data_IF_379824991726
#
_entry.id   IF_379824991726
#
_cell.length_a   1.000
_cell.length_b   1.000
_cell.length_c   1.000
_cell.angle_alpha   90.00
_cell.angle_beta   90.00
_cell.angle_gamma   90.00
#
_symmetry.space_group_name_H-M   'P 1'
#
loop_
_entity.id
_entity.type
_entity.pdbx_description
1 polymer ?
#
# COMPACT_ATOMS: atom_id res chain seq x y z
N UNK A 1 39.40 -11.97 14.53
CA UNK A 1 38.33 -13.52 14.47
C UNK A 1 37.54 -12.86 13.30
N UNK A 2 36.43 -14.16 12.77
CA UNK A 2 35.91 -13.51 11.51
C UNK A 2 34.61 -13.82 11.53
N UNK A 3 33.57 -12.64 11.23
CA UNK A 3 32.60 -13.07 11.51
C UNK A 3 31.93 -14.23 10.16
N UNK A 4 31.42 -15.36 10.75
CA UNK A 4 30.69 -16.06 9.69
C UNK A 4 30.39 -15.70 8.70
N UNK A 5 29.25 -14.77 8.72
CA UNK A 5 28.44 -13.99 7.49
C UNK A 5 28.38 -12.63 7.20
N UNK A 6 28.79 -11.83 6.14
CA UNK A 6 29.17 -10.72 6.35
C UNK A 6 27.50 -9.78 6.00
N UNK A 7 27.32 -8.99 6.47
CA UNK A 7 26.20 -8.04 6.28
C UNK A 7 26.58 -6.17 5.45
N UNK A 8 25.59 -6.45 4.98
CA UNK A 8 26.09 -4.96 3.96
C UNK A 8 24.45 -4.47 4.44
N UNK A 9 24.38 -2.58 4.61
CA UNK A 9 23.20 -1.95 4.93
C UNK A 9 23.33 -1.35 3.92
N UNK A 10 22.73 -1.97 2.67
CA UNK A 10 22.81 -0.68 1.29
C UNK A 10 24.36 -1.21 0.75
N UNK A 11 24.58 -0.29 -0.33
CA UNK A 11 26.04 0.00 -0.58
C UNK A 11 26.26 -1.83 -1.73
N UNK A 12 25.39 -1.68 -2.40
CA UNK A 12 24.75 -3.20 -3.08
C UNK A 12 25.54 -3.39 -4.60
N UNK A 13 26.07 -1.95 -5.18
CA UNK A 13 27.65 -2.21 -6.05
C UNK A 13 28.93 -2.32 -5.51
N UNK A 14 29.37 -2.39 -4.09
CA UNK A 14 30.18 -2.67 -3.28
C UNK A 14 30.79 -4.57 -3.36
N UNK A 15 29.71 -5.32 -2.83
CA UNK A 15 28.82 -6.89 -2.69
C UNK A 15 29.89 -7.48 -3.30
N UNK A 16 29.52 -7.32 -4.85
CA UNK A 16 30.39 -8.23 -5.96
C UNK A 16 32.02 -7.86 -5.77
N UNK A 17 32.14 -6.91 -5.33
CA UNK A 17 33.96 -6.46 -5.54
C UNK A 17 34.28 -7.26 -3.84
N UNK A 18 33.61 -7.21 -2.89
CA UNK A 18 33.71 -7.69 -1.67
C UNK A 18 33.86 -9.58 -1.48
N UNK A 19 32.86 -10.09 -2.18
CA UNK A 19 33.04 -11.72 -2.33
C UNK A 19 34.03 -11.93 -3.24
N UNK A 20 34.22 -11.11 -4.26
CA UNK A 20 35.86 -11.82 -4.85
C UNK A 20 36.87 -11.64 -4.20
N UNK A 21 37.12 -10.67 -3.28
CA UNK A 21 37.81 -10.37 -2.31
C UNK A 21 38.05 -11.43 -1.04
N UNK A 22 36.49 -11.93 -0.58
CA UNK A 22 36.13 -13.25 -0.02
C UNK A 22 35.61 -14.08 -0.30
N UNK A 23 35.91 -14.93 -1.02
CA UNK A 23 34.98 -15.74 -1.56
C UNK A 23 34.04 -16.99 -1.11
N UNK A 24 34.47 -17.43 0.22
CA UNK A 24 34.44 -18.23 1.29
C UNK A 24 33.20 -17.85 2.01
N UNK A 25 33.26 -16.65 2.27
CA UNK A 25 31.66 -15.79 3.17
C UNK A 25 30.85 -15.29 2.46
N UNK A 26 29.55 -16.00 3.19
CA UNK A 26 28.19 -15.71 2.31
C UNK A 26 28.22 -13.93 2.75
N UNK A 27 27.23 -13.71 1.95
CA UNK A 27 26.81 -12.46 2.45
C UNK A 27 25.13 -11.98 2.50
N UNK A 28 24.56 -11.32 3.59
CA UNK A 28 23.49 -10.58 3.55
C UNK A 28 23.21 -9.46 3.93
N UNK A 29 21.98 -9.19 2.92
CA UNK A 29 21.47 -7.16 3.15
C UNK A 29 21.25 -7.41 4.29
N UNK A 30 21.44 -6.76 5.16
CA UNK A 30 20.69 -6.03 6.95
C UNK A 30 19.77 -4.96 6.45
N UNK A 31 20.02 -4.04 5.95
CA UNK A 31 18.88 -2.70 5.53
C UNK A 31 19.56 -2.73 3.63
N UNK A 32 18.44 -2.82 2.91
CA UNK A 32 18.13 -2.97 1.82
C UNK A 32 17.34 -2.03 1.17
N UNK A 33 17.25 -1.19 -0.07
CA UNK A 33 16.57 -0.70 -0.47
C UNK A 33 16.22 0.69 -0.08
N UNK A 34 15.18 1.28 0.36
CA UNK A 34 14.81 2.26 0.47
C UNK A 34 14.49 3.27 0.00
N UNK A 35 13.77 2.73 -1.25
CA UNK A 35 12.95 3.74 -2.25
C UNK A 35 12.10 4.31 -1.42
N UNK A 36 11.85 5.71 -1.69
CA UNK A 36 10.98 6.28 -0.86
C UNK A 36 9.63 7.29 -1.57
N UNK A 37 8.76 6.57 -1.39
CA UNK A 37 7.37 6.59 -1.89
C UNK A 37 6.55 7.27 -1.22
N UNK A 38 5.34 7.70 -1.85
CA UNK A 38 3.96 8.06 -1.20
C UNK A 38 3.18 8.05 -2.25
N UNK A 39 2.34 6.63 -1.20
CA UNK A 39 1.01 5.87 -1.37
C UNK A 39 -0.10 6.81 -2.61
N UNK A 40 -0.40 6.22 -3.91
CA UNK A 40 -1.16 7.04 -4.61
C UNK A 40 -0.77 8.08 -5.29
N UNK A 41 0.25 8.92 -4.78
CA UNK A 41 0.87 9.96 -5.83
C UNK A 41 1.84 9.38 -7.37
N UNK A 42 1.65 10.04 -7.79
CA UNK A 42 2.67 10.27 -9.10
C UNK A 42 2.74 11.15 -9.78
N UNK A 43 2.98 12.20 -9.09
CA UNK A 43 3.92 13.72 -9.39
C UNK A 43 4.39 13.99 -7.95
N UNK A 44 6.29 14.29 -7.99
CA UNK A 44 6.34 15.14 -6.76
C UNK A 44 6.11 16.02 -6.50
N UNK A 45 5.30 16.46 -5.20
CA UNK A 45 4.95 17.41 -4.78
C UNK A 45 5.77 18.07 -3.31
N UNK A 46 7.11 19.06 -3.73
CA UNK A 46 7.61 19.63 -2.44
C UNK A 46 6.83 20.26 -1.49
N UNK A 47 5.69 21.26 -2.02
CA UNK A 47 4.83 22.46 -1.07
C UNK A 47 4.33 20.76 0.06
N UNK A 48 3.41 20.04 -0.05
CA UNK A 48 2.90 18.88 0.66
C UNK A 48 4.11 18.09 1.13
N UNK A 49 5.06 17.88 -0.23
CA UNK A 49 5.99 16.76 0.88
C UNK A 49 5.78 15.56 0.13
N UNK A 50 5.25 15.38 -1.16
CA UNK A 50 4.93 14.15 -1.54
C UNK A 50 6.03 13.63 -2.62
N UNK A 51 6.27 12.35 -2.84
CA UNK A 51 7.15 11.51 -4.16
C UNK A 51 6.55 11.15 -4.79
N UNK A 52 6.50 10.92 -6.03
CA UNK A 52 6.06 9.22 -6.85
C UNK A 52 5.80 8.24 -5.97
N UNK A 53 4.72 7.43 -6.08
CA UNK A 53 4.50 5.84 -5.79
C UNK A 53 5.44 5.18 -6.21
N UNK A 54 5.66 5.38 -7.23
CA UNK A 54 6.31 4.74 -8.57
C UNK A 54 8.29 4.16 -7.85
N UNK A 55 8.81 3.16 -7.86
CA UNK A 55 10.03 2.65 -7.82
C UNK A 55 11.61 3.38 -8.04
N UNK A 56 11.21 4.95 -8.62
CA UNK A 56 12.44 5.59 -9.27
C UNK A 56 12.51 6.76 -8.16
N UNK A 57 12.41 6.61 -7.13
CA UNK A 57 13.25 7.60 -6.07
C UNK A 57 14.10 7.07 -5.19
N UNK A 58 14.87 7.64 -4.70
CA UNK A 58 15.78 6.57 -3.24
C UNK A 58 16.72 7.97 -2.74
N UNK A 59 16.85 8.23 -1.71
CA UNK A 59 18.37 8.75 -1.17
C UNK A 59 19.52 8.21 -1.54
N UNK A 60 20.61 9.34 -1.78
CA UNK A 60 21.83 9.25 -2.19
C UNK A 60 22.80 7.56 -1.51
N UNK A 61 22.54 7.34 -0.55
CA UNK A 61 22.90 6.38 0.05
C UNK A 61 22.21 4.66 -0.20
N UNK A 62 20.75 4.64 -0.83
CA UNK A 62 19.99 3.80 -1.01
C UNK A 62 19.98 3.13 -2.05
N UNK A 63 18.74 2.62 -2.99
CA UNK A 63 18.60 2.08 -3.76
C UNK A 63 17.29 1.61 -4.30
N UNK A 64 16.43 2.13 -5.72
CA UNK A 64 15.35 1.21 -5.61
C UNK A 64 15.45 0.20 -5.13
N UNK A 65 13.94 -0.82 -5.29
CA UNK A 65 13.42 -1.99 -5.01
C UNK A 65 14.28 -3.12 -6.64
N UNK A 66 13.73 -2.22 -7.45
CA UNK A 66 14.47 -3.07 -8.56
C UNK A 66 16.24 -3.23 -8.94
N UNK A 67 16.82 -2.13 -8.51
CA UNK A 67 17.65 -2.14 -8.13
C UNK A 67 18.82 -3.50 -7.36
N UNK A 68 18.48 -2.98 -6.11
CA UNK A 68 19.29 -3.85 -5.33
C UNK A 68 18.69 -5.55 -5.08
N UNK A 69 17.56 -5.68 -5.64
CA UNK A 69 17.02 -7.10 -5.87
C UNK A 69 17.55 -7.80 -6.92
N UNK A 70 17.57 -7.14 -8.42
CA UNK A 70 18.19 -7.61 -8.90
C UNK A 70 19.39 -7.90 -9.17
N UNK A 71 20.64 -7.26 -8.28
CA UNK A 71 21.38 -7.79 -8.19
C UNK A 71 21.45 -8.88 -7.03
N UNK A 72 20.92 -8.81 -6.05
CA UNK A 72 20.93 -9.72 -4.72
C UNK A 72 20.42 -11.26 -5.66
N UNK A 73 19.38 -11.08 -6.49
CA UNK A 73 18.83 -12.49 -6.83
C UNK A 73 19.57 -12.80 -8.56
N UNK A 74 20.76 -12.38 -8.78
CA UNK A 74 21.06 -12.75 -9.67
C UNK A 74 22.91 -13.18 -9.36
N UNK A 75 23.08 -13.35 -8.25
CA UNK A 75 24.48 -13.07 -7.49
C UNK A 75 24.29 -14.68 -6.08
N UNK A 76 24.61 -15.65 -6.25
CA UNK A 76 24.71 -16.95 -5.62
C UNK A 76 24.98 -17.06 -4.12
N UNK A 77 25.82 -16.16 -4.54
CA UNK A 77 27.11 -16.00 -3.06
C UNK A 77 26.26 -14.65 -2.00
N UNK A 78 24.90 -14.32 -2.85
CA UNK A 78 24.45 -13.11 -1.92
C UNK A 78 23.10 -13.71 -1.17
N UNK A 79 23.24 -14.33 0.34
CA UNK A 79 21.79 -15.01 0.62
C UNK A 79 20.42 -13.89 0.70
N UNK A 80 20.31 -13.08 0.02
CA UNK A 80 19.38 -12.09 0.02
C UNK A 80 19.35 -10.93 1.00
N UNK A 81 17.97 -10.33 1.94
CA UNK A 81 18.05 -9.42 2.19
C UNK A 81 16.83 -9.19 2.76
N UNK A 82 17.15 -7.96 4.10
CA UNK A 82 15.94 -7.27 4.40
C UNK A 82 16.19 -6.13 3.87
N UNK A 83 14.24 -5.61 3.29
CA UNK A 83 14.26 -4.15 3.13
C UNK A 83 13.84 -3.10 3.86
N UNK A 84 14.75 -2.27 4.34
CA UNK A 84 13.78 -0.71 4.81
C UNK A 84 13.27 0.04 4.19
N UNK A 85 11.72 -0.48 4.63
CA UNK A 85 11.38 -0.85 5.65
C UNK A 85 10.28 -1.71 5.20
N UNK A 86 8.85 -2.33 6.13
CA UNK A 86 8.25 -3.30 6.07
C UNK A 86 6.96 -2.21 5.71
N UNK A 87 6.69 -0.87 6.95
CA UNK A 87 5.76 0.33 6.46
C UNK A 87 6.13 1.39 7.08
N UNK A 88 5.79 2.15 6.50
CA UNK A 88 6.27 4.21 7.30
C UNK A 88 6.11 3.86 8.77
N UNK A 89 6.91 5.14 8.94
CA UNK A 89 6.91 5.02 10.43
C UNK A 89 6.70 6.44 10.92
N UNK A 90 6.68 6.63 12.35
CA UNK A 90 6.86 8.35 12.81
C UNK A 90 8.13 8.34 12.78
N UNK A 91 8.76 9.51 12.23
CA UNK A 91 10.25 10.64 12.62
C UNK A 91 10.63 9.88 10.85
N UNK A 92 12.09 10.73 10.77
CA UNK A 92 12.79 10.56 9.29
C UNK A 92 12.39 10.48 8.14
N UNK A 93 11.40 11.66 7.99
CA UNK A 93 10.76 12.09 6.80
C UNK A 93 11.74 12.42 5.64
N UNK A 94 12.82 11.41 5.41
CA UNK A 94 13.22 11.87 4.07
C UNK A 94 12.29 11.19 2.74
N UNK A 95 12.31 12.60 1.78
CA UNK A 95 13.76 13.27 1.13
C UNK A 95 13.16 14.57 1.88
N UNK A 96 12.19 14.81 2.78
CA UNK A 96 11.44 16.14 3.28
C UNK A 96 12.06 16.48 4.58
N UNK A 97 11.24 17.02 5.02
CA UNK A 97 11.37 18.09 6.34
C UNK A 97 9.96 18.29 6.58
N UNK A 98 9.69 19.21 7.69
CA UNK A 98 8.71 19.61 7.83
C UNK A 98 8.23 20.36 6.69
N UNK A 99 7.16 20.06 6.70
CA UNK A 99 5.59 19.46 6.98
C UNK A 99 5.38 18.02 7.59
N UNK A 100 6.50 17.37 6.72
CA UNK A 100 6.63 15.77 6.82
C UNK A 100 6.48 15.06 7.84
N UNK A 101 6.01 14.22 8.72
CA UNK A 101 6.00 13.75 10.20
C UNK A 101 6.67 12.32 10.12
N UNK A 102 6.53 11.77 8.82
CA UNK A 102 6.62 10.50 8.99
C UNK A 102 7.89 9.83 7.29
N UNK A 103 8.32 8.69 7.69
CA UNK A 103 9.40 8.33 6.42
C UNK A 103 8.06 7.57 5.23
N UNK A 104 8.63 7.80 4.43
CA UNK A 104 8.30 7.11 3.01
C UNK A 104 9.01 5.89 2.47
N UNK A 105 9.81 5.41 3.38
CA UNK A 105 10.71 4.41 2.81
C UNK A 105 9.76 2.76 3.09
N UNK A 106 8.32 2.92 3.49
CA UNK A 106 7.48 1.57 3.47
C UNK A 106 7.53 1.42 2.61
N UNK A 107 7.15 -0.16 2.50
CA UNK A 107 6.54 -0.49 1.09
C UNK A 107 4.80 -0.76 1.20
N UNK A 108 4.51 -0.48 2.33
CA UNK A 108 3.14 0.13 2.79
C UNK A 108 3.64 1.03 3.55
N UNK A 109 1.91 2.01 3.85
CA UNK A 109 2.29 2.82 4.30
C UNK A 109 1.77 3.14 5.56
N UNK A 110 2.01 4.29 6.78
CA UNK A 110 1.63 3.94 8.18
C UNK A 110 0.83 3.12 8.24
N UNK A 111 -0.61 3.20 7.54
CA UNK A 111 -1.82 2.04 8.17
C UNK A 111 -1.58 1.05 7.51
N UNK A 112 -0.59 0.04 6.59
CA UNK A 112 -0.65 -0.77 6.17
C UNK A 112 -1.23 -1.12 5.12
N UNK A 113 -1.57 0.01 4.02
CA UNK A 113 -1.38 0.26 3.01
C UNK A 113 -0.59 0.25 1.78
N UNK A 114 -0.82 -0.97 1.20
CA UNK A 114 0.52 -1.18 0.22
C UNK A 114 0.43 -0.46 -0.78
N UNK A 115 2.08 0.20 -0.69
CA UNK A 115 2.38 1.35 -2.19
C UNK A 115 2.80 0.61 -3.14
N UNK A 116 3.09 0.90 -4.37
CA UNK A 116 3.48 0.41 -5.93
C UNK A 116 4.59 -0.90 -5.72
N UNK A 117 5.57 -0.43 -4.89
CA UNK A 117 7.11 -1.37 -4.59
C UNK A 117 6.22 -2.83 -3.97
N UNK A 118 5.39 -2.56 -3.09
CA UNK A 118 4.34 -4.03 -2.45
C UNK A 118 4.75 -4.83 -3.60
N UNK A 119 4.16 -4.39 -4.45
CA UNK A 119 3.41 -5.91 -5.96
C UNK A 119 4.54 -6.03 -6.37
N UNK A 120 5.73 -5.07 -6.59
CA UNK A 120 7.01 -5.55 -7.12
C UNK A 120 7.69 -6.51 -6.15
N UNK A 121 7.67 -6.49 -4.88
CA UNK A 121 8.29 -7.58 -4.46
C UNK A 121 7.57 -8.80 -3.98
N UNK A 122 5.80 -8.25 -4.45
CA UNK A 122 5.34 -10.03 -4.22
C UNK A 122 5.60 -10.49 -5.70
N UNK A 123 5.57 -9.75 -6.37
CA UNK A 123 5.60 -10.37 -7.70
C UNK A 123 6.88 -11.85 -7.92
N UNK A 124 8.14 -11.20 -7.26
CA UNK A 124 9.54 -12.00 -7.07
C UNK A 124 9.90 -12.81 -5.78
N UNK A 125 9.09 -12.38 -4.96
CA UNK A 125 8.95 -13.10 -3.32
C UNK A 125 8.08 -13.75 -2.96
N UNK A 126 7.10 -13.63 -3.96
CA UNK A 126 5.97 -15.22 -3.70
C UNK A 126 5.64 -15.70 -5.22
N UNK A 127 5.32 -17.28 -5.04
CA UNK A 127 4.64 -17.85 -5.91
C UNK A 127 3.06 -17.41 -6.21
N UNK A 128 2.18 -16.57 -5.84
CA UNK A 128 0.79 -16.08 -6.40
C UNK A 128 0.86 -15.25 -7.15
N UNK A 129 -0.28 -15.51 -7.85
CA UNK A 129 -0.51 -15.04 -9.21
C UNK A 129 -0.51 -13.51 -8.84
N UNK A 130 0.50 -12.70 -9.53
CA UNK A 130 0.10 -10.70 -9.28
C UNK A 130 0.03 -10.09 -10.41
N UNK A 131 -0.72 -9.58 -10.57
CA UNK A 131 -1.26 -8.63 -11.76
C UNK A 131 -1.44 -7.21 -11.23
N UNK A 132 -0.92 -6.26 -11.16
CA UNK A 132 -0.90 -4.65 -10.42
C UNK A 132 -0.58 -3.47 -11.49
N UNK A 133 -1.14 -2.69 -11.67
CA UNK A 133 -1.21 -1.85 -12.78
C UNK A 133 -1.20 -0.33 -11.86
N UNK A 134 -0.37 0.35 -12.14
CA UNK A 134 -0.37 1.91 -11.63
C UNK A 134 -0.08 2.67 -12.89
N UNK A 135 -0.15 4.11 -12.69
CA UNK A 135 -1.08 4.77 -11.40
C UNK A 135 -2.58 4.15 -11.67
N UNK A 136 -3.65 4.68 -10.83
CA UNK A 136 -4.86 4.74 -10.87
C UNK A 136 -4.80 5.33 -12.22
N UNK A 137 -6.37 5.25 -12.46
CA UNK A 137 -7.01 5.48 -13.67
C UNK A 137 -7.82 6.61 -13.68
N UNK A 138 -7.97 7.48 -12.66
CA UNK A 138 -8.66 8.79 -12.13
C UNK A 138 -8.32 9.87 -12.02
N UNK A 139 -7.79 10.54 -13.09
CA UNK A 139 -7.15 12.08 -13.51
C UNK A 139 -8.03 13.02 -13.77
N UNK A 140 -8.51 14.12 -13.34
CA UNK A 140 -9.46 15.59 -13.01
C UNK A 140 -8.74 16.51 -13.81
N UNK A 141 -9.53 17.19 -14.52
CA UNK A 141 -8.95 18.59 -14.98
C UNK A 141 -8.72 19.32 -13.71
N UNK A 142 -9.81 19.17 -12.90
CA UNK A 142 -9.44 20.49 -11.66
C UNK A 142 -10.14 19.42 -10.35
N UNK A 143 -9.14 20.00 -9.47
CA UNK A 143 -9.62 19.07 -7.90
C UNK A 143 -8.41 19.03 -7.23
N UNK A 144 -8.05 18.65 -5.78
CA UNK A 144 -7.47 17.51 -5.32
C UNK A 144 -7.04 16.59 -5.51
N UNK A 145 -5.35 16.59 -6.28
CA UNK A 145 -4.60 15.56 -6.66
C UNK A 145 -4.46 15.48 -7.98
N UNK A 146 -3.85 14.59 -8.64
CA UNK A 146 -3.20 14.82 -10.06
C UNK A 146 -3.64 15.12 -11.06
N UNK A 147 -3.40 16.23 -11.19
CA UNK A 147 -4.57 16.48 -12.53
C UNK A 147 -3.92 16.57 -13.86
N UNK A 148 -4.52 15.64 -14.99
CA UNK A 148 -3.76 15.46 -15.95
C UNK A 148 -5.01 15.76 -17.65
N UNK A 149 -4.85 16.41 -18.02
CA UNK A 149 -5.87 16.80 -19.23
C UNK A 149 -5.96 15.62 -20.07
N UNK A 150 -6.90 15.70 -20.70
CA UNK A 150 -6.90 14.33 -21.64
C UNK A 150 -6.23 14.79 -22.72
N UNK A 151 -5.24 13.71 -23.20
CA UNK A 151 -4.28 13.44 -23.71
C UNK A 151 -2.83 13.69 -23.60
N UNK A 152 -2.55 13.95 -22.58
CA UNK A 152 -0.92 13.72 -21.52
C UNK A 152 -0.86 12.68 -21.69
N UNK A 153 0.66 12.33 -21.53
CA UNK A 153 1.40 11.24 -21.50
C UNK A 153 1.48 11.00 -20.29
N UNK A 154 1.27 9.30 -20.24
CA UNK A 154 1.29 8.65 -18.52
C UNK A 154 1.93 7.53 -18.75
N UNK A 155 3.05 7.35 -17.89
CA UNK A 155 3.55 6.28 -17.28
C UNK A 155 2.84 5.24 -16.96
N UNK A 156 2.51 4.19 -17.74
CA UNK A 156 1.92 3.11 -16.97
C UNK A 156 2.60 2.06 -16.17
N UNK A 157 2.78 1.60 -15.50
CA UNK A 157 3.44 0.19 -14.83
C UNK A 157 2.55 -0.62 -14.52
N UNK A 158 3.23 -1.69 -14.47
CA UNK A 158 2.37 -2.99 -14.60
C UNK A 158 3.64 -3.97 -13.67
N UNK A 159 3.56 -4.10 -12.31
CA UNK A 159 4.09 -5.34 -11.33
C UNK A 159 3.43 -6.73 -11.64
N UNK A 160 4.38 -7.67 -12.36
CA UNK A 160 3.76 -9.39 -12.22
C UNK A 160 4.94 -9.94 -12.16
N UNK A 161 4.47 -11.63 -12.12
CA UNK A 161 5.31 -12.35 -12.24
C UNK A 161 4.87 -13.18 -13.17
N UNK A 162 3.99 -12.81 -14.54
CA UNK A 162 3.58 -13.52 -15.30
C UNK A 162 4.94 -13.66 -16.80
N UNK A 163 4.45 -14.24 -17.70
CA UNK A 163 5.79 -14.50 -18.71
C UNK A 163 5.33 -13.01 -19.80
N UNK A 164 4.19 -12.83 -20.28
CA UNK A 164 3.99 -11.48 -20.94
C UNK A 164 2.96 -10.54 -20.19
N UNK A 165 2.68 -9.43 -20.95
CA UNK A 165 1.26 -8.29 -20.76
C UNK A 165 1.38 -7.73 -21.84
N UNK A 166 0.64 -8.02 -22.00
CA UNK A 166 -0.47 -7.01 -23.22
C UNK A 166 -1.61 -5.76 -22.52
N UNK A 167 -1.44 -4.71 -22.83
CA UNK A 167 -1.93 -3.42 -22.06
C UNK A 167 -2.90 -3.02 -23.39
N UNK A 168 -4.34 -2.51 -22.51
CA UNK A 168 -5.23 -2.29 -23.39
C UNK A 168 -6.26 -1.07 -22.87
N UNK A 169 -6.07 0.16 -23.99
CA UNK A 169 -6.99 1.49 -23.17
C UNK A 169 -8.25 0.95 -23.80
N UNK A 170 -9.17 0.92 -23.08
CA UNK A 170 -10.77 1.31 -24.25
C UNK A 170 -10.74 0.27 -25.22
N UNK A 171 -10.49 -0.73 -24.84
CA UNK A 171 -10.33 -1.87 -25.61
C UNK A 171 -9.61 -1.78 -26.76
N UNK A 172 -8.47 -0.96 -26.89
CA UNK A 172 -7.81 -0.58 -27.89
C UNK A 172 -5.57 -1.01 -27.34
N UNK A 173 -5.54 -2.33 -27.93
CA UNK A 173 -4.23 -2.56 -27.76
C UNK A 173 -2.83 -1.23 -27.67
N UNK A 174 -2.42 -1.15 -26.60
CA UNK A 174 -1.28 -0.41 -26.62
C UNK A 174 -0.01 -1.06 -26.82
N UNK A 175 0.20 -2.09 -26.72
CA UNK A 175 1.27 -3.43 -27.52
C UNK A 175 1.33 -4.53 -26.04
N UNK A 176 1.94 -5.25 -26.81
CA UNK A 176 2.48 -6.56 -25.72
C UNK A 176 3.89 -6.48 -25.38
N UNK A 177 4.34 -6.71 -24.08
CA UNK A 177 5.38 -7.12 -23.59
C UNK A 177 6.21 -8.33 -23.34
N UNK A 178 6.94 -8.84 -22.93
CA UNK A 178 7.62 -9.88 -22.41
C UNK A 178 8.23 -9.50 -21.08
N UNK A 179 7.97 -10.34 -19.81
CA UNK A 179 8.15 -10.14 -18.96
C UNK A 179 10.08 -10.29 -18.57
N UNK A 180 10.70 -9.58 -18.23
CA UNK A 180 11.84 -9.78 -17.81
C UNK A 180 12.16 -9.89 -16.47
N UNK A 181 12.49 -11.22 -15.91
CA UNK A 181 12.44 -11.47 -14.20
C UNK A 181 13.01 -10.28 -13.41
N UNK A 182 13.01 -10.41 -12.24
CA UNK A 182 13.23 -9.09 -11.22
C UNK A 182 13.04 -7.91 -11.48
N UNK A 183 12.13 -7.49 -13.29
CA UNK A 183 12.07 -6.30 -13.78
C UNK A 183 10.46 -5.90 -13.60
N UNK A 184 10.02 -4.45 -14.00
CA UNK A 184 8.45 -4.15 -14.29
C UNK A 184 8.09 -4.14 -16.09
N UNK A 185 7.02 -3.93 -16.22
CA UNK A 185 6.90 -3.09 -17.16
C UNK A 185 6.24 -2.02 -17.64
N UNK A 186 6.58 -1.32 -18.35
CA UNK A 186 6.06 0.06 -18.62
C UNK A 186 5.55 0.39 -19.85
N UNK A 187 4.59 1.29 -20.01
CA UNK A 187 3.83 2.19 -20.74
C UNK A 187 4.09 3.26 -21.45
N UNK A 188 3.71 4.13 -22.20
CA UNK A 188 3.62 5.36 -22.09
C UNK A 188 2.00 5.35 -23.12
N UNK A 189 1.15 6.03 -21.73
CA UNK A 189 0.22 5.83 -22.71
C UNK A 189 -0.57 7.50 -22.62
N UNK A 190 -1.49 8.24 -23.87
CA UNK A 190 -1.91 9.19 -23.61
C UNK A 190 -3.53 9.21 -22.95
N UNK A 191 -3.58 9.82 -22.36
CA UNK A 191 -4.34 9.45 -21.04
C UNK A 191 -6.28 9.76 -21.49
N UNK A 192 -7.01 8.78 -21.56
CA UNK A 192 -8.23 9.13 -21.95
C UNK A 192 -8.93 8.13 -21.08
N UNK A 193 -10.13 8.82 -20.43
CA UNK A 193 -11.30 8.54 -19.23
C UNK A 193 -11.51 6.93 -19.81
N UNK A 194 -11.84 5.90 -18.89
CA UNK A 194 -12.34 4.81 -19.22
C UNK A 194 -11.65 3.74 -18.22
N UNK A 195 -11.52 2.74 -19.30
CA UNK A 195 -10.85 1.16 -18.81
C UNK A 195 -9.49 1.14 -19.38
N UNK A 196 -8.22 1.02 -18.44
CA UNK A 196 -6.93 0.48 -18.53
C UNK A 196 -7.20 -1.12 -18.08
N UNK A 197 -6.58 -2.10 -19.32
CA UNK A 197 -6.77 -3.24 -18.40
C UNK A 197 -5.37 -3.79 -18.94
N UNK A 198 -4.80 -4.85 -17.98
CA UNK A 198 -3.61 -5.54 -18.33
C UNK A 198 -4.44 -6.84 -18.38
N UNK A 199 -3.99 -7.95 -19.81
CA UNK A 199 -3.81 -9.57 -19.97
C UNK A 199 -2.65 -9.78 -20.04
N UNK A 200 -2.16 -10.75 -18.66
CA UNK A 200 -0.94 -11.55 -19.00
C UNK A 200 -1.42 -13.21 -18.92
N UNK A 201 0.25 -13.49 -19.35
CA UNK A 201 -0.02 -15.07 -19.24
C UNK A 201 0.91 -15.35 -18.27
N UNK A 202 1.04 -16.26 -17.45
CA UNK A 202 1.61 -16.97 -16.33
C UNK A 202 1.89 -18.70 -16.68
N UNK A 203 2.83 -19.21 -17.21
CA UNK A 203 2.74 -20.90 -17.61
C UNK A 203 1.30 -21.17 -18.28
N UNK A 204 0.70 -20.59 -19.31
CA UNK A 204 -0.40 -20.98 -20.13
C UNK A 204 -1.32 -20.06 -19.46
N UNK A 205 -1.71 -20.04 -18.56
CA UNK A 205 -2.84 -19.38 -17.46
C UNK A 205 -2.84 -17.92 -17.53
N UNK A 206 -4.32 -17.56 -17.86
CA UNK A 206 -4.61 -16.03 -18.37
C UNK A 206 -4.71 -15.55 -16.99
N UNK A 207 -4.05 -14.19 -16.72
CA UNK A 207 -4.65 -13.50 -15.61
C UNK A 207 -5.32 -12.09 -16.32
N UNK A 208 -5.86 -11.17 -15.46
CA UNK A 208 -6.68 -10.22 -16.31
C UNK A 208 -6.53 -9.10 -14.84
N UNK A 209 -6.60 -7.98 -15.24
CA UNK A 209 -6.55 -6.89 -13.94
C UNK A 209 -7.36 -5.85 -14.87
N UNK A 210 -8.03 -5.05 -14.43
CA UNK A 210 -8.96 -3.90 -14.71
C UNK A 210 -8.49 -2.57 -13.79
N UNK A 211 -8.65 -1.54 -14.36
CA UNK A 211 -8.49 -0.52 -13.54
C UNK A 211 -9.66 1.03 -14.51
N UNK A 212 -10.27 1.36 -13.67
CA UNK A 212 -11.29 2.34 -14.37
C UNK A 212 -11.23 3.82 -13.66
N UNK A 213 -11.64 4.75 -15.05
CA UNK A 213 -12.08 6.50 -14.15
C UNK A 213 -13.55 6.03 -13.60
N UNK A 214 -13.53 6.60 -12.37
CA UNK A 214 -14.38 7.00 -11.41
C UNK A 214 -15.18 8.17 -11.57
N UNK A 215 -16.80 7.73 -11.39
CA UNK A 215 -17.46 8.98 -11.07
C UNK A 215 -16.62 9.67 -9.48
N UNK A 216 -17.71 10.91 -9.26
CA UNK A 216 -17.62 11.50 -7.50
C UNK A 216 -17.86 9.84 -6.69
N UNK A 217 -17.51 10.45 -5.50
CA UNK A 217 -17.67 9.52 -4.36
C UNK A 217 -19.60 9.35 -3.73
N UNK A 218 -20.13 8.43 -3.96
CA UNK A 218 -21.54 8.69 -3.18
C UNK A 218 -21.81 7.80 -2.09
N UNK A 219 -21.30 6.77 -1.35
CA UNK A 219 -20.77 5.62 -0.37
C UNK A 219 -19.59 5.73 0.29
N UNK A 220 -19.78 5.89 1.70
CA UNK A 220 -18.66 5.34 2.31
C UNK A 220 -18.92 3.24 2.56
N UNK A 221 -17.44 3.01 2.55
CA UNK A 221 -17.66 1.65 2.83
C UNK A 221 -16.73 1.26 4.39
N UNK A 222 -16.90 0.66 4.79
CA UNK A 222 -16.31 -0.18 5.87
C UNK A 222 -16.21 -1.48 5.70
N UNK A 223 -14.54 -1.92 5.93
CA UNK A 223 -14.32 -3.35 5.81
C UNK A 223 -13.62 -3.82 7.10
N UNK A 224 -13.72 -4.35 8.35
CA UNK A 224 -13.24 -4.59 9.60
C UNK A 224 -12.47 -5.91 8.71
N UNK A 225 -11.19 -5.78 9.66
CA UNK A 225 -10.14 -7.18 9.62
C UNK A 225 -11.17 -8.35 10.12
N UNK A 226 -11.22 -8.07 11.37
CA UNK A 226 -11.93 -9.00 12.24
C UNK A 226 -13.73 -8.52 12.50
N UNK A 227 -14.43 -9.55 12.55
CA UNK A 227 -16.21 -9.16 12.86
C UNK A 227 -16.21 -9.66 14.29
N UNK A 228 -14.85 -10.28 14.89
CA UNK A 228 -15.26 -11.47 15.87
C UNK A 228 -13.77 -10.81 16.82
N UNK A 229 -14.07 -10.05 18.01
CA UNK A 229 -13.22 -10.14 18.98
C UNK A 229 -13.45 -10.11 20.38
N UNK A 230 -11.97 -10.68 21.44
CA UNK A 230 -12.42 -11.34 22.62
C UNK A 230 -12.77 -10.09 23.40
N UNK A 231 -13.66 -10.39 24.42
CA UNK A 231 -13.97 -9.04 25.66
C UNK A 231 -12.92 -9.30 26.71
N UNK A 232 -11.50 -9.03 25.88
CA UNK A 232 -10.88 -8.83 26.87
C UNK A 232 -9.82 -7.70 27.35
N UNK A 233 -10.59 -6.86 26.76
CA UNK A 233 -9.93 -5.21 27.31
C UNK A 233 -8.99 -5.36 26.73
N UNK A 234 -7.85 -5.86 25.68
CA UNK A 234 -7.37 -6.04 24.99
C UNK A 234 -7.16 -6.41 23.21
N UNK A 235 -8.20 -7.38 23.21
CA UNK A 235 -8.07 -7.58 21.84
C UNK A 235 -8.20 -6.07 21.16
N UNK A 236 -8.33 -6.44 19.74
CA UNK A 236 -9.13 -5.24 18.90
C UNK A 236 -9.03 -5.65 17.34
N UNK A 237 -9.89 -5.10 16.43
CA UNK A 237 -9.87 -4.89 14.93
C UNK A 237 -9.42 -3.85 14.20
N UNK A 238 -8.73 -3.99 12.70
CA UNK A 238 -9.13 -2.76 11.97
C UNK A 238 -10.33 -2.54 11.52
N UNK A 239 -10.27 -1.34 11.04
CA UNK A 239 -11.46 -1.33 9.70
C UNK A 239 -10.64 -0.32 8.74
N UNK A 240 -11.15 -0.83 7.72
CA UNK A 240 -10.77 -0.08 6.47
C UNK A 240 -11.95 0.53 5.99
N UNK A 241 -11.45 1.97 5.56
CA UNK A 241 -12.82 2.93 4.39
C UNK A 241 -12.21 3.46 3.83
N UNK A 242 -13.00 3.03 2.57
CA UNK A 242 -13.07 3.91 1.36
C UNK A 242 -14.52 4.30 0.90
N UNK A 243 -14.29 4.94 0.25
CA UNK A 243 -15.75 5.52 -1.10
C UNK A 243 -15.93 5.06 -2.25
N UNK A 244 -16.92 4.91 -2.65
CA UNK A 244 -17.29 4.03 -3.78
C UNK A 244 -18.15 5.09 -4.36
N UNK A 245 -18.03 4.90 -5.91
CA UNK A 245 -18.77 6.06 -6.73
C UNK A 245 -19.93 5.59 -6.90
N UNK A 246 -21.21 5.93 -7.95
CA UNK A 246 -22.30 5.52 -8.44
C UNK A 246 -22.16 3.84 -8.77
N UNK A 247 -21.37 3.46 -9.62
CA UNK A 247 -21.11 2.42 -10.22
C UNK A 247 -20.58 0.74 -8.78
N UNK A 248 -20.21 1.38 -8.18
CA UNK A 248 -19.03 0.55 -6.77
C UNK A 248 -18.28 0.75 -7.36
N UNK A 249 -17.13 1.40 -7.40
CA UNK A 249 -15.62 1.56 -8.11
C UNK A 249 -15.69 2.37 -6.71
N UNK A 250 -14.37 1.35 -6.30
CA UNK A 250 -13.69 2.68 -5.33
C UNK A 250 -13.05 3.92 -6.00
N UNK A 251 -13.00 4.97 -5.16
CA UNK A 251 -12.70 6.30 -5.58
C UNK A 251 -11.10 6.42 -5.23
N UNK A 252 -10.11 6.10 -6.18
CA UNK A 252 -8.53 6.84 -5.69
C UNK A 252 -8.10 7.72 -5.26
N UNK A 253 -8.11 8.79 -5.65
CA UNK A 253 -8.30 9.76 -5.26
C UNK A 253 -9.06 10.71 -4.28
N UNK A 254 -10.08 10.51 -4.06
CA UNK A 254 -10.78 10.65 -3.28
C UNK A 254 -10.30 11.05 -1.42
N UNK A 255 -10.67 12.53 -1.00
CA UNK A 255 -9.98 13.16 0.75
C UNK A 255 -10.92 13.86 1.14
N UNK A 256 -12.53 13.22 1.06
CA UNK A 256 -13.99 13.14 1.99
C UNK A 256 -12.92 13.23 3.61
N UNK A 257 -13.72 13.68 4.13
CA UNK A 257 -13.42 13.58 5.62
C UNK A 257 -14.36 12.80 6.27
N UNK A 258 -14.31 11.93 7.06
CA UNK A 258 -15.20 10.93 7.32
C UNK A 258 -14.80 10.94 9.11
N UNK A 259 -16.66 11.39 9.55
CA UNK A 259 -17.04 11.24 10.85
C UNK A 259 -16.87 9.58 11.19
N UNK A 260 -16.63 9.34 12.40
CA UNK A 260 -17.00 8.05 13.40
C UNK A 260 -17.73 8.11 14.20
N UNK A 261 -19.04 7.36 14.38
CA UNK A 261 -19.63 6.91 15.86
C UNK A 261 -19.66 5.47 16.04
N UNK A 262 -19.59 5.39 17.22
CA UNK A 262 -19.55 3.93 17.79
C UNK A 262 -20.40 3.89 19.12
N UNK A 263 -21.05 2.54 19.06
CA UNK A 263 -21.94 2.22 19.93
C UNK A 263 -21.13 0.96 20.89
N UNK A 264 -21.45 0.40 22.03
CA UNK A 264 -21.38 -1.30 22.36
C UNK A 264 -20.22 -1.13 23.03
N UNK A 265 -19.59 -2.07 23.75
CA UNK A 265 -18.90 -2.17 24.64
C UNK A 265 -17.27 -2.81 24.01
N UNK A 266 -16.72 -1.41 23.78
CA UNK A 266 -15.41 -0.94 22.90
C UNK A 266 -15.35 0.72 22.95
N UNK A 267 -13.94 0.44 22.30
CA UNK A 267 -13.79 2.18 22.10
C UNK A 267 -12.88 2.32 21.20
N UNK A 268 -12.86 3.39 20.29
CA UNK A 268 -11.92 3.94 19.26
C UNK A 268 -10.73 3.93 20.15
N UNK A 269 -9.50 3.85 19.30
CA UNK A 269 -8.00 3.83 20.19
C UNK A 269 -7.18 4.86 18.76
N UNK A 270 -7.59 4.72 17.93
CA UNK A 270 -6.57 4.98 16.96
C UNK A 270 -7.56 5.60 15.72
N UNK A 271 -7.19 6.31 14.41
CA UNK A 271 -7.55 6.93 13.33
C UNK A 271 -5.83 7.57 12.77
N UNK A 272 -6.19 6.84 11.90
CA UNK A 272 -5.06 6.97 10.65
C UNK A 272 -5.65 6.92 8.64
N UNK A 273 -4.38 7.38 7.72
CA UNK A 273 -4.69 7.54 6.49
C UNK A 273 -3.46 6.85 6.09
N UNK A 274 -2.84 7.08 6.33
CA UNK A 274 -0.94 7.04 5.61
C UNK A 274 -0.51 8.11 5.08
N UNK A 275 -0.85 9.19 5.12
CA UNK A 275 -0.35 10.12 4.71
C UNK A 275 0.57 10.87 5.72
N UNK A 276 2.22 11.01 5.06
CA UNK A 276 2.91 11.57 5.95
C UNK A 276 3.20 12.92 6.16
N UNK A 277 2.20 13.59 5.86
CA UNK A 277 2.39 15.48 5.96
C UNK A 277 1.44 15.65 6.65
N UNK A 278 0.23 14.21 7.36
CA UNK A 278 -1.15 15.12 8.15
C UNK A 278 -0.47 14.99 9.26
N UNK A 279 -1.46 16.22 9.78
CA UNK A 279 -1.12 16.63 11.06
C UNK A 279 -2.85 16.66 11.61
N UNK A 280 -3.71 15.77 11.14
CA UNK A 280 -5.02 14.99 11.41
C UNK A 280 -4.48 14.92 13.25
N UNK A 281 -5.16 14.62 14.33
CA UNK A 281 -4.78 14.38 15.26
C UNK A 281 -5.09 12.19 15.05
N UNK A 282 -3.87 11.62 15.42
CA UNK A 282 -4.57 10.16 15.56
C UNK A 282 -5.23 9.55 16.63
N UNK A 283 -5.30 10.24 17.46
CA UNK A 283 -6.18 9.82 18.60
C UNK A 283 -6.99 11.40 18.90
N UNK A 284 -8.49 11.42 18.75
CA UNK A 284 -8.98 12.52 18.90
C UNK A 284 -10.43 12.46 20.22
N UNK A 285 -10.74 13.31 20.93
CA UNK A 285 -11.46 13.59 21.78
C UNK A 285 -12.80 12.48 21.41
N UNK A 286 -13.41 12.02 22.78
CA UNK A 286 -14.35 11.32 22.56
C UNK A 286 -15.77 12.57 22.10
N UNK A 287 -16.22 11.42 21.00
CA UNK A 287 -17.37 11.94 20.29
C UNK A 287 -17.05 12.90 19.21
N UNK A 288 -15.46 13.43 18.96
CA UNK A 288 -15.18 14.24 18.17
C UNK A 288 -14.24 13.08 16.79
N UNK A 289 -14.31 11.56 16.99
CA UNK A 289 -13.59 11.16 15.84
C UNK A 289 -13.50 11.17 14.35
N UNK A 290 -12.59 11.62 13.77
CA UNK A 290 -13.10 11.50 12.61
C UNK A 290 -11.54 11.80 11.84
N UNK A 291 -11.07 11.22 10.57
CA UNK A 291 -9.99 11.11 9.58
C UNK A 291 -10.64 11.71 8.11
N UNK A 292 -9.57 12.60 7.45
CA UNK A 292 -9.85 12.83 6.09
C UNK A 292 -9.14 11.39 5.27
N UNK A 293 -9.93 10.97 4.39
CA UNK A 293 -9.05 9.86 3.59
C UNK A 293 -8.07 10.44 2.82
N UNK A 294 -7.15 9.73 2.74
CA UNK A 294 -5.91 10.02 2.06
C UNK A 294 -5.80 8.80 0.68
N UNK A 295 -5.69 9.57 -0.64
CA UNK A 295 -5.85 8.79 -1.78
C UNK A 295 -6.72 7.53 -1.81
N UNK A 296 -8.23 7.89 -1.56
CA UNK A 296 -9.46 7.22 -1.45
C UNK A 296 -9.00 6.37 0.30
N UNK A 297 -8.34 6.22 0.84
CA UNK A 297 -8.84 5.38 2.16
C UNK A 297 -8.18 5.92 3.58
N UNK A 298 -8.90 5.73 4.64
CA UNK A 298 -8.23 6.29 5.75
C UNK A 298 -8.76 4.37 6.70
N UNK A 299 -8.29 4.62 8.32
CA UNK A 299 -8.72 3.45 8.58
C UNK A 299 -8.21 3.69 10.39
N UNK A 300 -9.71 2.93 11.27
CA UNK A 300 -10.27 3.25 12.54
C UNK A 300 -9.74 1.98 13.21
N UNK A 301 -8.92 2.08 14.42
CA UNK A 301 -8.61 0.55 15.30
C UNK A 301 -9.42 0.85 16.62
N UNK A 302 -10.55 -0.23 16.88
CA UNK A 302 -11.56 -0.52 17.77
C UNK A 302 -10.55 -1.45 18.68
N UNK A 303 -11.16 -1.62 19.88
CA UNK A 303 -10.63 -2.34 21.04
C UNK A 303 -11.82 -2.48 21.82
N UNK A 304 -11.44 -4.04 21.92
CA UNK A 304 -12.82 -4.65 23.09
C UNK A 304 -13.04 -3.93 24.31
N UNK A 305 -13.60 -3.92 25.01
CA UNK A 305 -14.04 -3.89 26.66
C UNK A 305 -14.13 -5.27 26.86
N UNK A 306 -14.29 -4.86 28.18
CA UNK A 306 -14.16 -6.65 29.17
C UNK A 306 -15.52 -7.29 29.29
N UNK A 307 -16.78 -6.89 28.39
CA UNK A 307 -18.11 -6.92 28.07
C UNK A 307 -18.27 -7.83 27.01
N UNK A 308 -19.06 -8.80 27.16
CA UNK A 308 -19.39 -9.86 25.70
C UNK A 308 -20.58 -8.58 25.23
N UNK A 309 -20.51 -8.53 24.21
CA UNK A 309 -21.89 -7.73 23.11
C UNK A 309 -21.48 -7.12 21.54
N UNK A 310 -22.53 -6.90 20.84
CA UNK A 310 -22.57 -5.97 19.89
C UNK A 310 -21.87 -4.46 19.88
N UNK A 311 -20.85 -4.17 19.12
CA UNK A 311 -20.21 -3.00 18.81
C UNK A 311 -21.06 -2.46 17.75
N UNK A 312 -21.40 -1.22 17.70
CA UNK A 312 -22.37 -0.96 15.93
C UNK A 312 -21.53 0.31 15.92
N UNK A 313 -20.48 0.17 14.43
CA UNK A 313 -20.02 1.66 14.40
C UNK A 313 -20.79 1.99 12.88
N UNK A 314 -20.27 3.20 12.53
CA UNK A 314 -21.12 4.36 11.82
C UNK A 314 -19.82 5.23 11.50
N UNK A 315 -19.58 5.04 10.15
CA UNK A 315 -19.09 6.20 9.43
C UNK A 315 -19.84 7.07 8.11
N UNK A 316 -19.59 7.96 9.15
CA UNK A 316 -20.48 9.41 7.97
C UNK A 316 -19.22 10.25 6.79
N UNK A 317 -20.02 10.88 6.00
CA UNK A 317 -19.20 12.43 5.20
C UNK A 317 -20.28 12.62 4.62
N UNK A 318 -20.32 14.10 4.71
CA UNK A 318 -20.98 15.01 3.71
C UNK A 318 -21.51 14.53 2.74
N UNK A 319 -22.56 14.63 1.91
CA UNK A 319 -22.90 14.99 0.66
C UNK A 319 -22.95 12.80 0.43
N UNK A 320 -22.70 12.46 1.15
CA UNK A 320 -22.22 10.60 0.73
C UNK A 320 -23.25 10.04 1.43
N UNK A 321 -23.29 8.64 1.32
CA UNK A 321 -24.15 7.51 1.85
C UNK A 321 -23.34 6.81 3.20
N UNK A 322 -23.87 7.29 4.22
CA UNK A 322 -23.02 6.27 5.34
C UNK A 322 -22.80 5.40 5.08
N UNK A 323 -21.82 4.54 5.70
CA UNK A 323 -21.14 3.44 5.92
C UNK A 323 -21.33 2.84 7.09
N UNK A 324 -21.39 1.24 7.70
CA UNK A 324 -21.23 1.08 8.88
C UNK A 324 -20.70 -0.43 9.10
N UNK A 325 -20.58 -1.36 9.96
CA UNK A 325 -20.63 -2.66 10.28
C UNK A 325 -20.38 -3.02 11.53
N UNK A 326 -20.96 -4.65 11.66
CA UNK A 326 -21.26 -4.95 13.43
C UNK A 326 -19.85 -5.47 13.96
N UNK A 327 -19.55 -5.40 15.02
CA UNK A 327 -18.33 -6.18 15.30
C UNK A 327 -19.07 -7.13 16.43
N UNK A 328 -18.67 -8.60 16.97
CA UNK A 328 -19.05 -9.05 18.09
C UNK A 328 -18.48 -9.33 19.04
N UNK A 329 -17.85 -8.59 20.45
CA UNK A 329 -16.99 -9.05 21.10
C UNK A 329 -17.70 -10.26 21.97
N UNK A 330 -17.14 -11.34 22.12
CA UNK A 330 -16.75 -12.82 23.06
C UNK A 330 -16.50 -12.56 24.13
N UNK A 331 -16.54 -13.95 25.37
CA UNK A 331 -15.86 -13.96 25.79
C UNK A 331 -14.87 -14.92 26.00
N UNK A 332 -13.57 -14.23 26.47
CA UNK A 332 -12.86 -15.48 26.43
C UNK A 332 -12.54 -16.72 26.53
N UNK A 333 -13.72 -17.33 27.76
CA UNK A 333 -13.99 -18.99 27.83
C UNK A 333 -14.45 -19.17 26.92
N UNK A 334 -15.29 -18.35 25.48
CA UNK A 334 -16.09 -19.31 24.82
C UNK A 334 -15.12 -19.79 24.05
N UNK A 335 -13.95 -19.80 23.95
CA UNK A 335 -13.32 -20.05 22.82
C UNK A 335 -12.35 -21.45 23.23
N UNK A 336 -12.20 -21.33 24.71
CA UNK A 336 -11.75 -21.91 25.41
C UNK A 336 -12.30 -23.32 25.00
N UNK A 337 -13.72 -23.21 25.50
CA UNK A 337 -14.65 -24.52 25.11
C UNK A 337 -14.46 -25.17 23.65
N UNK A 338 -14.30 -24.03 22.46
CA UNK A 338 -14.11 -24.06 21.29
C UNK A 338 -13.27 -25.52 21.00
N UNK A 339 -12.24 -25.44 21.42
CA UNK A 339 -10.88 -25.74 21.22
C UNK A 339 -10.61 -27.54 21.95
N UNK A 340 -11.46 -27.08 23.07
CA UNK A 340 -11.41 -29.03 24.06
C UNK A 340 -12.45 -29.99 22.98
N UNK A 341 -13.23 -29.65 22.24
CA UNK A 341 -13.76 -30.55 21.30
C UNK A 341 -13.33 -31.02 19.10
N UNK A 342 -11.77 -30.65 20.00
CA UNK A 342 -11.08 -30.83 18.01
C UNK A 342 -10.05 -31.68 18.93
#
# INVERSE_FOLDING_TARGET
EVIPVRSFNYRQFAVADYHRDHPEQPIIGTEMGSTVTTRGIYEKDTVRGYVPDQDITAPWWASTAETWWTLAATNDFWLGGFVWTGMDYRGEPTPYQWPNINSHFGIMDMCGFPKNIYYYYQSWWTDKDVLHISPHWNFREKGPGWNKPVGDSIDVWVNTNADNVELFLNGKSKGKKDMSRNSHLKWTVNYEPGTLEAVAYKKGKKLTKKIQTTGLPVEVVVTPYKTTILADGKDATVLNLTVLDREGREVPDADNMIQFEMEGPGEIIGVGNGDPSSHEPDKCPEGAWQRRLFNGKCQVIIQAGTKPGMIKFNAKATGLWNGGTDIQTISPESVAAINIDK
#
